data_IF_031248866445
#
_entry.id   IF_031248866445
#
_cell.length_a   1.000
_cell.length_b   1.000
_cell.length_c   1.000
_cell.angle_alpha   90.00
_cell.angle_beta   90.00
_cell.angle_gamma   90.00
#
_symmetry.space_group_name_H-M   'P 1'
#
loop_
_entity.id
_entity.type
_entity.pdbx_description
1 polymer ?
#
# COMPACT_ATOMS: atom_id res chain seq x y z
N UNK A 1 22.59 -16.16 14.32
CA UNK A 1 21.49 -14.63 14.38
C UNK A 1 21.17 -14.81 12.77
N UNK A 2 21.28 -15.62 11.82
CA UNK A 2 20.66 -15.31 10.53
C UNK A 2 18.98 -15.32 10.09
N UNK A 3 17.92 -15.97 10.77
CA UNK A 3 17.04 -16.14 10.05
C UNK A 3 16.41 -15.02 10.22
N UNK A 4 16.34 -14.39 11.30
CA UNK A 4 14.77 -13.18 11.26
C UNK A 4 15.36 -11.88 10.27
N UNK A 5 16.79 -11.78 9.68
CA UNK A 5 17.03 -11.30 8.52
C UNK A 5 16.46 -11.60 7.18
N UNK A 6 16.68 -12.41 6.82
CA UNK A 6 16.02 -12.95 5.35
C UNK A 6 13.88 -13.04 5.73
N UNK A 7 13.67 -13.32 7.05
CA UNK A 7 12.15 -12.58 6.81
C UNK A 7 11.91 -11.16 6.45
N UNK A 8 12.36 -10.43 6.85
CA UNK A 8 11.77 -8.89 6.33
C UNK A 8 12.47 -8.67 4.77
N UNK A 9 13.74 -8.90 4.49
CA UNK A 9 13.78 -9.04 3.14
C UNK A 9 12.88 -9.33 2.26
N UNK A 10 12.38 -10.52 2.73
CA UNK A 10 11.41 -11.33 1.73
C UNK A 10 10.18 -10.78 1.35
N UNK A 11 9.79 -10.36 2.69
CA UNK A 11 8.32 -9.64 2.53
C UNK A 11 8.94 -8.35 1.67
N UNK A 12 9.67 -7.25 1.33
CA UNK A 12 9.85 -6.53 1.05
C UNK A 12 9.44 -6.55 -0.22
N UNK A 13 10.68 -7.81 -0.80
CA UNK A 13 10.79 -8.26 -1.69
C UNK A 13 9.40 -8.80 -2.85
N UNK A 14 8.33 -9.49 -1.93
CA UNK A 14 7.17 -9.60 -2.06
C UNK A 14 6.31 -8.79 -2.26
N UNK A 15 6.48 -7.48 -1.54
CA UNK A 15 5.65 -6.42 -1.86
C UNK A 15 6.17 -6.10 -3.10
N UNK A 16 7.16 -6.12 -3.48
CA UNK A 16 8.02 -5.28 -4.92
C UNK A 16 7.33 -6.03 -6.13
N UNK A 17 7.02 -7.31 -5.80
CA UNK A 17 6.52 -8.40 -6.73
C UNK A 17 5.13 -8.37 -6.81
N UNK A 18 4.45 -7.28 -5.69
CA UNK A 18 3.05 -7.45 -5.70
C UNK A 18 2.54 -5.88 -6.73
N UNK A 19 4.05 -4.84 -6.34
CA UNK A 19 4.01 -3.76 -7.14
C UNK A 19 4.34 -3.82 -8.49
N UNK A 20 4.95 -4.59 -8.69
CA UNK A 20 5.33 -5.34 -10.28
C UNK A 20 4.73 -6.02 -11.09
N UNK A 21 3.75 -6.81 -10.18
CA UNK A 21 2.21 -7.47 -10.87
C UNK A 21 1.32 -7.19 -11.53
N UNK A 22 1.10 -6.36 -10.51
CA UNK A 22 -0.14 -4.69 -10.52
C UNK A 22 0.21 -4.00 -11.82
N UNK A 23 1.46 -3.51 -11.78
CA UNK A 23 2.23 -2.51 -12.92
C UNK A 23 2.48 -3.17 -14.18
N UNK A 24 2.94 -4.65 -14.35
CA UNK A 24 2.64 -5.01 -15.39
C UNK A 24 0.56 -5.75 -15.95
N UNK A 25 0.12 -5.85 -14.96
CA UNK A 25 -1.22 -6.59 -15.57
C UNK A 25 -2.20 -5.03 -15.81
N UNK A 26 -1.47 -3.82 -15.55
CA UNK A 26 -2.20 -2.41 -15.99
C UNK A 26 -2.30 -2.11 -17.21
N UNK A 27 -3.50 -1.81 -18.11
CA UNK A 27 -3.42 -0.70 -19.14
C UNK A 27 -3.03 -0.08 -19.29
N UNK A 28 -2.85 0.96 -20.81
CA UNK A 28 -2.69 2.11 -20.07
C UNK A 28 -4.01 3.18 -20.02
N UNK A 29 -3.61 3.45 -18.35
CA UNK A 29 -4.83 4.33 -17.29
C UNK A 29 -4.78 6.06 -17.90
N UNK A 30 -5.60 6.65 -18.18
CA UNK A 30 -5.54 8.50 -18.28
C UNK A 30 -5.76 8.41 -16.41
N UNK A 31 -4.70 8.11 -15.51
CA UNK A 31 -5.09 8.43 -14.20
C UNK A 31 -3.44 8.84 -13.75
N UNK A 32 -2.82 9.76 -12.57
CA UNK A 32 -2.19 10.08 -12.01
C UNK A 32 -1.50 9.06 -11.06
N UNK A 33 -0.39 8.73 -11.07
CA UNK A 33 0.29 7.33 -10.16
C UNK A 33 1.43 8.63 -9.01
N UNK A 34 1.36 7.61 -8.30
CA UNK A 34 2.88 7.75 -7.07
C UNK A 34 3.26 6.73 -6.11
N UNK A 35 4.61 6.77 -5.59
CA UNK A 35 5.09 5.76 -5.20
C UNK A 35 5.80 6.01 -3.63
N UNK A 36 5.78 5.87 -2.53
CA UNK A 36 5.64 6.15 -1.40
C UNK A 36 6.07 4.88 -0.76
N UNK A 37 7.26 4.77 -0.08
CA UNK A 37 7.40 4.25 1.22
C UNK A 37 6.83 4.97 2.24
N UNK A 38 6.71 3.75 4.00
CA UNK A 38 6.46 4.98 4.89
C UNK A 38 6.85 4.48 6.13
N UNK A 39 7.88 3.16 6.12
CA UNK A 39 9.01 3.25 7.14
C UNK A 39 10.74 2.56 6.46
N UNK A 40 11.32 4.07 6.44
CA UNK A 40 11.07 5.36 6.31
C UNK A 40 9.86 5.94 4.82
N UNK A 41 9.08 7.00 5.69
CA UNK A 41 8.26 7.43 4.60
C UNK A 41 9.31 8.46 3.35
N UNK A 42 9.04 7.80 2.13
CA UNK A 42 10.13 8.08 1.06
C UNK A 42 9.42 8.14 -0.27
N UNK A 43 9.42 9.37 -0.81
CA UNK A 43 8.86 9.51 -2.28
C UNK A 43 9.97 9.21 -3.66
N UNK A 44 9.30 8.33 -4.22
CA UNK A 44 9.92 7.29 -5.21
C UNK A 44 9.63 7.80 -6.61
N UNK A 45 8.29 8.19 -6.82
CA UNK A 45 7.57 8.71 -7.59
C UNK A 45 6.72 9.97 -7.43
N UNK A 46 6.95 10.73 -7.40
CA UNK A 46 5.52 12.10 -7.41
C UNK A 46 4.86 11.90 -8.61
N UNK A 47 3.19 12.40 -8.09
CA UNK A 47 1.88 12.50 -8.50
C UNK A 47 2.18 12.92 -9.92
N UNK A 48 2.11 11.78 -11.30
CA UNK A 48 2.34 12.53 -12.59
C UNK A 48 1.23 11.64 -13.50
N UNK A 49 0.84 11.57 -14.23
CA UNK A 49 0.68 10.54 -15.77
C UNK A 49 1.13 9.29 -15.80
N UNK A 50 0.15 7.89 -15.75
CA UNK A 50 1.03 6.83 -14.97
C UNK A 50 1.72 6.30 -16.59
N UNK A 51 2.67 5.81 -16.42
CA UNK A 51 3.55 5.20 -17.26
C UNK A 51 4.14 3.86 -16.58
N UNK A 52 4.13 3.49 -17.33
CA UNK A 52 4.39 1.53 -16.68
C UNK A 52 5.58 1.44 -16.55
N UNK A 53 6.47 2.02 -17.41
CA UNK A 53 8.00 1.44 -17.47
C UNK A 53 8.72 2.24 -16.18
N UNK A 54 8.15 4.23 -16.48
CA UNK A 54 8.60 4.80 -15.44
C UNK A 54 8.03 4.10 -14.00
N UNK A 55 6.98 3.56 -13.71
CA UNK A 55 6.61 2.90 -12.44
C UNK A 55 7.44 1.96 -12.18
N UNK A 56 7.65 0.86 -13.19
CA UNK A 56 8.47 -0.23 -12.84
C UNK A 56 10.28 0.09 -12.42
N UNK A 57 10.62 1.02 -13.13
CA UNK A 57 11.87 1.87 -12.64
C UNK A 57 12.27 2.21 -11.39
N UNK A 58 11.06 3.35 -10.84
CA UNK A 58 10.88 3.11 -9.62
C UNK A 58 10.60 2.41 -8.06
N UNK A 59 9.94 1.01 -8.69
CA UNK A 59 9.75 -0.10 -8.04
C UNK A 59 11.37 -0.59 -7.84
N UNK A 60 11.92 -0.85 -8.88
CA UNK A 60 13.11 -1.12 -8.66
C UNK A 60 14.09 -0.96 -7.83
N UNK A 61 13.98 0.40 -8.01
CA UNK A 61 14.71 1.45 -6.85
C UNK A 61 14.44 0.51 -5.10
N UNK A 62 13.69 0.20 -5.13
CA UNK A 62 13.48 0.30 -3.71
C UNK A 62 14.01 -0.54 -3.21
N UNK A 63 14.97 -0.36 -2.02
CA UNK A 63 15.88 -1.34 -1.69
C UNK A 63 14.96 -2.07 -0.93
N UNK A 64 15.57 -3.47 -0.92
CA UNK A 64 15.43 -4.42 -0.27
C UNK A 64 15.93 -4.93 1.06
N UNK A 65 16.74 -4.34 1.40
CA UNK A 65 17.60 -4.73 2.36
C UNK A 65 17.11 -3.81 3.53
N UNK A 66 16.51 -4.02 4.82
CA UNK A 66 16.03 -2.96 6.01
C UNK A 66 17.38 -3.52 7.00
N UNK A 67 17.48 -2.64 7.74
CA UNK A 67 18.56 -2.31 8.77
C UNK A 67 17.88 -3.81 9.92
N UNK A 68 19.02 -4.12 10.56
CA UNK A 68 17.82 -5.35 11.62
C UNK A 68 17.75 -4.20 12.69
N UNK A 69 18.02 -2.86 12.79
CA UNK A 69 17.76 -2.39 14.57
C UNK A 69 16.76 -1.38 13.81
N UNK A 70 15.52 -1.98 14.99
CA UNK A 70 14.43 -0.69 14.70
C UNK A 70 13.61 -1.14 13.32
N UNK A 71 13.09 -2.17 13.42
CA UNK A 71 12.27 -2.73 11.96
C UNK A 71 10.53 -2.43 12.90
N UNK A 72 10.18 -0.74 12.94
CA UNK A 72 9.57 -0.09 13.47
C UNK A 72 8.71 0.10 12.11
N UNK A 73 7.31 -0.65 12.21
CA UNK A 73 6.55 -0.41 11.44
C UNK A 73 5.41 0.86 11.75
N UNK A 74 5.55 1.74 11.47
CA UNK A 74 4.73 2.87 11.86
C UNK A 74 3.68 3.23 11.04
N UNK A 75 2.74 1.88 10.77
CA UNK A 75 1.58 2.67 9.61
C UNK A 75 0.68 3.53 9.98
N UNK A 76 0.71 4.13 11.09
CA UNK A 76 -0.19 5.70 11.67
C UNK A 76 0.63 6.59 11.23
N UNK A 77 1.73 6.94 11.32
CA UNK A 77 2.13 7.86 10.74
C UNK A 77 2.66 7.78 9.82
N UNK A 78 2.81 6.98 8.96
CA UNK A 78 2.73 7.08 7.31
C UNK A 78 2.10 7.48 6.78
N UNK A 79 0.83 6.87 7.34
CA UNK A 79 -0.79 7.48 6.88
C UNK A 79 -0.71 8.83 7.20
N UNK A 80 -0.80 9.43 8.18
CA UNK A 80 -0.65 10.82 8.74
C UNK A 80 0.24 11.20 7.95
N UNK A 81 1.54 11.04 7.50
CA UNK A 81 2.31 11.74 6.58
C UNK A 81 2.11 11.66 5.22
N UNK A 82 1.55 10.72 4.93
CA UNK A 82 1.02 10.73 3.11
C UNK A 82 -0.57 11.78 3.43
N UNK A 83 -1.21 11.40 4.06
CA UNK A 83 -2.20 12.87 4.31
C UNK A 83 -1.88 14.12 4.70
N UNK A 84 -0.84 14.69 5.16
CA UNK A 84 -0.60 16.21 5.14
C UNK A 84 0.41 16.64 4.22
N UNK A 85 0.89 15.76 3.55
CA UNK A 85 1.93 16.08 2.60
C UNK A 85 1.51 15.88 0.95
N UNK A 86 0.50 14.99 0.90
CA UNK A 86 0.23 14.68 -0.68
C UNK A 86 -1.51 14.40 -0.74
N UNK A 87 -2.23 13.90 0.15
CA UNK A 87 -3.89 13.98 0.02
C UNK A 87 -4.44 14.93 0.29
N UNK A 88 -4.38 16.14 1.00
CA UNK A 88 -4.48 17.39 0.92
C UNK A 88 -4.45 18.35 -0.50
N UNK A 89 -3.02 17.69 -1.26
CA UNK A 89 -2.91 18.82 -2.40
C UNK A 89 -3.51 18.08 -3.81
N UNK A 90 -3.82 16.35 -3.58
CA UNK A 90 -4.48 15.64 -4.36
C UNK A 90 -6.03 16.26 -4.56
N UNK A 91 -5.95 16.38 -5.80
CA UNK A 91 -7.93 17.15 -6.73
C UNK A 91 -8.23 15.57 -6.92
N UNK A 92 -9.39 15.47 -6.94
CA UNK A 92 -10.24 14.35 -7.48
C UNK A 92 -10.26 12.92 -6.58
N UNK A 93 -11.09 11.87 -7.44
CA UNK A 93 -11.05 10.85 -6.71
C UNK A 93 -9.78 9.44 -6.47
N UNK A 94 -9.07 9.57 -5.67
CA UNK A 94 -7.93 8.95 -5.19
C UNK A 94 -7.79 7.77 -4.71
N UNK A 95 -7.70 6.75 -4.66
CA UNK A 95 -7.36 5.58 -4.43
C UNK A 95 -5.75 5.13 -3.89
N UNK A 96 -5.56 4.80 -2.63
CA UNK A 96 -4.13 4.39 -2.00
C UNK A 96 -4.19 2.60 -1.83
N UNK A 97 -3.39 2.14 -2.33
CA UNK A 97 -3.01 0.56 -2.14
C UNK A 97 -1.72 0.75 -1.32
N UNK A 98 -2.11 0.19 0.14
CA UNK A 98 -1.49 -0.03 1.07
C UNK A 98 -0.86 -1.75 1.26
N UNK A 99 0.61 -1.80 1.22
CA UNK A 99 1.23 -2.80 1.01
C UNK A 99 1.92 -3.43 2.68
N UNK A 100 1.49 -4.41 3.34
CA UNK A 100 2.17 -4.28 4.41
C UNK A 100 1.62 -5.07 5.04
N UNK A 101 2.95 -6.11 6.37
CA UNK A 101 2.60 -7.14 6.91
C UNK A 101 1.39 -6.63 8.28
N UNK A 102 0.85 -5.48 8.09
CA UNK A 102 0.55 -4.96 9.04
C UNK A 102 0.51 -5.14 11.11
N UNK A 103 1.99 -5.34 10.43
CA UNK A 103 2.90 -5.21 12.21
C UNK A 103 3.24 -3.95 12.75
N UNK A 104 1.83 -3.02 12.58
CA UNK A 104 2.17 -1.84 13.34
C UNK A 104 2.74 -2.43 15.04
N UNK A 105 3.74 -1.65 15.13
CA UNK A 105 4.61 -1.88 16.50
C UNK A 105 5.24 -0.38 17.05
N UNK A 106 5.18 0.93 16.54
CA UNK A 106 5.45 1.89 16.87
C UNK A 106 4.56 3.26 16.43
N UNK A 107 5.35 4.13 16.75
CA UNK A 107 4.42 5.91 16.35
C UNK A 107 2.89 5.36 16.57
N UNK A 108 2.20 6.38 15.59
CA UNK A 108 0.82 6.35 16.12
C UNK A 108 -0.28 5.52 15.45
N UNK A 109 -1.29 4.68 16.47
CA UNK A 109 -2.22 3.65 16.07
C UNK A 109 -3.13 3.95 14.59
N UNK A 110 -2.96 3.23 13.85
CA UNK A 110 -3.84 3.79 12.28
C UNK A 110 -4.93 3.47 12.31
N UNK A 111 -5.41 3.31 13.26
CA UNK A 111 -7.07 3.17 12.95
C UNK A 111 -7.82 4.63 13.42
N UNK A 112 -7.20 5.35 14.25
CA UNK A 112 -7.91 6.62 14.12
C UNK A 112 -7.23 8.05 13.32
N UNK A 113 -6.11 7.64 13.16
CA UNK A 113 -5.52 8.26 11.63
C UNK A 113 -6.36 7.78 10.46
N UNK A 114 -6.34 6.61 10.70
CA UNK A 114 -7.46 6.31 8.91
C UNK A 114 -8.77 6.76 8.82
N UNK A 115 -9.53 6.95 10.08
CA UNK A 115 -10.59 7.02 10.96
C UNK A 115 -10.81 8.50 9.86
N UNK A 116 -9.69 9.30 10.65
CA UNK A 116 -9.64 11.16 10.24
C UNK A 116 -9.49 11.62 8.67
N UNK A 117 -8.62 10.58 8.30
CA UNK A 117 -8.73 10.33 6.68
C UNK A 117 -10.03 10.27 6.26
N UNK A 118 -10.91 9.41 6.59
CA UNK A 118 -12.06 9.18 5.81
C UNK A 118 -13.14 10.40 6.30
N UNK A 119 -12.78 10.72 7.41
CA UNK A 119 -13.64 11.83 7.67
C UNK A 119 -13.83 13.15 6.61
N UNK A 120 -12.20 13.48 6.56
CA UNK A 120 -11.93 14.62 6.08
C UNK A 120 -11.84 14.65 4.37
N UNK A 121 -11.95 13.48 4.17
CA UNK A 121 -11.75 13.71 2.45
C UNK A 121 -13.39 12.72 2.04
N UNK A 122 -14.13 12.03 3.14
CA UNK A 122 -14.92 11.48 2.66
C UNK A 122 -15.24 9.99 1.12
N UNK A 123 -16.10 10.47 0.28
CA UNK A 123 -15.74 9.49 -1.05
C UNK A 123 -14.68 9.44 -1.73
N UNK A 124 -14.25 10.81 -1.48
CA UNK A 124 -12.95 11.27 -2.49
C UNK A 124 -11.72 10.18 -2.23
N UNK A 125 -11.45 9.40 -1.20
CA UNK A 125 -9.97 8.74 -0.68
C UNK A 125 -10.58 7.34 -0.51
N UNK A 126 -10.20 6.50 -0.88
CA UNK A 126 -10.39 5.39 -0.78
C UNK A 126 -8.82 4.63 0.15
N UNK A 127 -9.10 3.35 0.87
CA UNK A 127 -7.83 2.84 0.65
C UNK A 127 -7.83 1.27 0.38
N UNK A 128 -7.15 0.98 -0.07
CA UNK A 128 -7.04 -0.78 -0.54
C UNK A 128 -5.50 -1.49 -0.07
N UNK A 129 -5.81 -2.61 0.93
CA UNK A 129 -4.72 -3.35 1.31
C UNK A 129 -4.20 -4.30 0.74
N UNK A 130 -3.19 -4.57 0.20
CA UNK A 130 -2.37 -5.95 0.18
C UNK A 130 -1.47 -6.71 1.39
N UNK A 131 -1.86 -7.49 2.03
CA UNK A 131 -1.16 -8.44 3.20
C UNK A 131 -0.25 -8.99 2.15
N UNK A 132 1.18 -9.06 2.97
CA UNK A 132 2.11 -9.95 2.30
C UNK A 132 2.12 -11.04 3.17
N UNK A 133 1.39 -11.24 4.75
CA UNK A 133 1.48 -12.32 5.61
C UNK A 133 -0.03 -12.92 5.93
N UNK A 134 -0.45 -14.07 5.99
CA UNK A 134 -1.73 -14.04 6.20
C UNK A 134 -1.99 -14.88 7.10
N UNK A 135 -1.17 -15.42 7.83
CA UNK A 135 -1.21 -16.52 8.53
C UNK A 135 -1.01 -15.92 10.12
N UNK A 136 -1.20 -14.46 10.21
CA UNK A 136 -0.05 -14.04 11.61
C UNK A 136 -1.09 -13.06 11.86
N UNK A 137 -0.79 -12.50 13.60
CA UNK A 137 -1.81 -12.59 14.32
C UNK A 137 -2.08 -10.59 13.55
N UNK A 138 -1.06 -10.09 12.74
CA UNK A 138 -0.91 -8.95 12.17
C UNK A 138 -2.45 -8.19 11.22
N UNK A 139 -2.61 -9.72 11.33
CA UNK A 139 -4.08 -10.00 9.71
C UNK A 139 -5.42 -8.73 10.62
N UNK A 140 -4.97 -8.69 11.64
CA UNK A 140 -6.18 -7.85 12.53
C UNK A 140 -6.38 -6.71 12.63
N UNK A 141 -5.29 -6.12 12.40
CA UNK A 141 -5.20 -4.51 12.06
C UNK A 141 -5.23 -4.36 10.85
N UNK A 142 -5.36 -4.78 9.58
CA UNK A 142 -5.19 -4.92 8.42
C UNK A 142 -6.98 -5.15 7.89
N UNK A 143 -7.61 -6.01 8.75
CA UNK A 143 -9.15 -6.31 8.66
C UNK A 143 -9.81 -5.31 9.34
N UNK A 144 -9.52 -4.51 10.85
CA UNK A 144 -9.78 -3.48 11.29
C UNK A 144 -9.90 -2.44 10.06
N UNK A 145 -8.60 -2.14 9.89
CA UNK A 145 -8.36 -0.64 8.91
C UNK A 145 -9.06 -0.76 7.78
N UNK A 146 -9.65 -1.54 7.26
CA UNK A 146 -10.40 -2.54 5.76
C UNK A 146 -12.16 -2.27 6.24
N UNK A 147 -12.35 -2.62 7.43
CA UNK A 147 -13.52 -2.51 8.11
C UNK A 147 -14.11 -1.24 8.12
N UNK A 148 -13.33 -0.39 8.12
CA UNK A 148 -13.68 1.55 8.53
C UNK A 148 -14.44 1.93 7.76
N UNK A 149 -14.21 1.77 6.16
CA UNK A 149 -14.76 1.79 4.94
C UNK A 149 -15.34 0.96 4.20
N UNK A 150 -16.69 0.89 3.59
CA UNK A 150 -16.93 -0.28 2.53
C UNK A 150 -16.37 -0.16 1.31
N UNK A 151 -15.62 1.35 0.98
CA UNK A 151 -14.77 1.41 -0.44
C UNK A 151 -13.57 0.47 -0.18
N UNK A 152 -12.85 0.47 1.19
CA UNK A 152 -12.12 -1.12 1.07
C UNK A 152 -11.67 -1.76 0.88
N UNK A 153 -10.75 -2.72 0.54
CA UNK A 153 -10.99 -4.19 0.19
C UNK A 153 -9.49 -4.84 0.49
N UNK A 154 -9.41 -5.72 1.24
CA UNK A 154 -8.33 -6.51 1.87
C UNK A 154 -8.04 -7.61 1.33
N UNK A 155 -6.74 -7.80 0.20
CA UNK A 155 -6.36 -8.83 -0.12
C UNK A 155 -4.69 -9.59 -0.05
N UNK A 156 -4.59 -11.35 -0.32
CA UNK A 156 -3.26 -11.22 0.24
C UNK A 156 -2.08 -11.37 -0.95
N UNK A 157 -0.91 -11.25 -0.98
CA UNK A 157 -0.19 -11.20 -1.94
C UNK A 157 0.17 -12.49 -2.55
N UNK A 158 -0.23 -13.82 -2.19
CA UNK A 158 -0.03 -14.99 -2.96
C UNK A 158 -1.37 -15.60 -3.32
N UNK A 159 -2.90 -14.71 -2.82
CA UNK A 159 -4.18 -14.76 -3.91
C UNK A 159 -3.70 -13.72 -4.78
N UNK A 160 -2.89 -13.16 -5.25
CA UNK A 160 -2.68 -12.33 -6.53
C UNK A 160 -1.96 -13.06 -7.41
N UNK A 161 -1.64 -14.00 -7.52
CA UNK A 161 -0.90 -15.65 -8.10
C UNK A 161 -1.96 -15.93 -8.86
N UNK A 162 -3.38 -15.72 -8.37
CA UNK A 162 -4.42 -15.96 -9.17
C UNK A 162 -4.79 -14.86 -9.78
N UNK A 163 -4.91 -15.96 -11.69
CA UNK A 163 -5.75 -14.37 -12.65
C UNK A 163 -6.72 -13.74 -12.09
N UNK A 164 -7.76 -14.25 -11.61
CA UNK A 164 -9.22 -14.07 -11.33
C UNK A 164 -9.09 -13.00 -9.84
N UNK A 165 -8.34 -13.95 -9.28
CA UNK A 165 -8.40 -12.48 -8.19
C UNK A 165 -7.71 -11.26 -8.65
N UNK A 166 -6.72 -11.45 -9.27
CA UNK A 166 -5.89 -10.46 -9.90
C UNK A 166 -6.78 -9.40 -10.39
N UNK A 167 -7.41 -10.16 -11.60
CA UNK A 167 -8.34 -9.35 -12.71
C UNK A 167 -9.60 -8.79 -11.63
N UNK A 168 -10.32 -9.47 -10.48
CA UNK A 168 -11.22 -8.91 -9.90
C UNK A 168 -10.27 -7.35 -8.79
N UNK A 169 -9.15 -7.74 -8.40
CA UNK A 169 -8.23 -6.84 -7.61
C UNK A 169 -8.48 -5.31 -8.50
N UNK A 170 -7.82 -5.99 -10.13
CA UNK A 170 -7.49 -4.85 -10.59
C UNK A 170 -9.21 -3.95 -10.84
N UNK A 171 -9.68 -4.29 -11.37
CA UNK A 171 -11.42 -3.83 -11.33
C UNK A 171 -12.04 -3.18 -10.30
N UNK A 172 -11.76 -3.57 -9.07
CA UNK A 172 -12.13 -2.83 -7.60
C UNK A 172 -11.68 -2.04 -7.99
N UNK A 173 -10.45 -1.48 -7.72
CA UNK A 173 -9.20 -0.65 -7.57
C UNK A 173 -9.10 0.39 -8.72
N UNK A 174 -9.10 -0.10 -9.76
CA UNK A 174 -8.51 1.22 -10.91
C UNK A 174 -10.28 1.20 -11.94
N UNK A 175 -10.86 0.39 -12.15
CA UNK A 175 -12.08 0.94 -12.57
C UNK A 175 -13.19 1.09 -12.42
N UNK A 176 -13.16 0.92 -10.84
CA UNK A 176 -14.88 1.08 -10.48
C UNK A 176 -14.94 2.51 -9.94
N UNK A 177 -15.48 3.15 -10.38
CA UNK A 177 -16.36 4.40 -9.81
C UNK A 177 -16.73 4.45 -8.76
N UNK A 178 -15.94 5.05 -7.43
CA UNK A 178 -17.29 4.77 -6.58
C UNK A 178 -18.02 6.42 -6.47
#
# INVERSE_FOLDING_TARGET
MSKKNNEGQKKVALAKEVLTLINQNLPPLEANFALYTFAPFQEYLPLSPYNQARLQEKINQISEDIPLFGRFTPIGDGLAKLDETKLKNTAGTTRVIVITDGGQNSGQEPLPVLQNIYDNYTNRVCFHFIGVEKNSPQVKTLQQLTDLNPCSTLIFADELTNQNNLNNYLQRVFYTSQ
#
